data_IF_657741778114
#
_entry.id   IF_657741778114
#
_cell.length_a   1.000
_cell.length_b   1.000
_cell.length_c   1.000
_cell.angle_alpha   90.00
_cell.angle_beta   90.00
_cell.angle_gamma   90.00
#
_symmetry.space_group_name_H-M   'P 1'
#
loop_
_entity.id
_entity.type
_entity.pdbx_description
1 polymer ?
#
# COMPACT_ATOMS: atom_id res chain seq x y z
N UNK A 1 -23.75 -13.35 9.67
CA UNK A 1 -24.08 -13.25 8.49
C UNK A 1 -23.35 -11.84 7.86
N UNK A 2 -23.83 -10.66 7.95
CA UNK A 2 -23.36 -9.21 7.79
C UNK A 2 -22.03 -9.14 7.82
N UNK A 3 -21.57 -9.44 9.14
CA UNK A 3 -19.95 -9.20 9.73
C UNK A 3 -19.43 -10.20 9.29
N UNK A 4 -19.77 -11.70 9.20
CA UNK A 4 -18.54 -12.43 8.56
C UNK A 4 -18.55 -11.87 7.38
N UNK A 5 -19.74 -11.50 6.00
CA UNK A 5 -19.33 -11.11 4.65
C UNK A 5 -18.63 -9.99 4.82
N UNK A 6 -18.45 -9.14 5.48
CA UNK A 6 -17.61 -7.99 5.77
C UNK A 6 -16.56 -8.26 6.39
N UNK A 7 -15.84 -9.16 7.05
CA UNK A 7 -14.72 -10.31 7.25
C UNK A 7 -14.15 -11.02 5.84
N UNK A 8 -14.73 -11.64 5.11
CA UNK A 8 -14.75 -11.96 4.19
C UNK A 8 -13.88 -11.17 2.96
N UNK A 9 -14.55 -9.59 2.92
CA UNK A 9 -14.38 -9.12 2.28
C UNK A 9 -12.84 -8.16 2.60
N UNK A 10 -12.71 -7.88 3.79
CA UNK A 10 -11.77 -7.15 4.11
C UNK A 10 -10.18 -8.42 4.43
N UNK A 11 -10.74 -9.42 3.74
CA UNK A 11 -9.13 -10.23 4.08
C UNK A 11 -8.39 -10.61 5.11
N UNK A 12 -7.06 -11.61 4.67
CA UNK A 12 -6.16 -11.14 5.88
C UNK A 12 -5.87 -10.05 6.39
N UNK A 13 -6.70 -9.52 7.59
CA UNK A 13 -6.17 -8.32 8.55
C UNK A 13 -4.30 -8.92 9.06
N UNK A 14 -3.76 -8.32 8.77
CA UNK A 14 -2.12 -8.10 9.08
C UNK A 14 -2.57 -7.63 10.71
N UNK A 15 -1.47 -8.55 11.95
CA UNK A 15 -1.78 -7.87 13.06
C UNK A 15 -1.17 -6.16 12.77
N UNK A 16 -1.48 -5.62 13.65
CA UNK A 16 -1.12 -4.12 13.97
C UNK A 16 0.56 -4.25 14.81
N UNK A 17 1.26 -4.65 14.46
CA UNK A 17 2.72 -4.65 14.96
C UNK A 17 3.77 -4.18 13.96
N UNK A 18 5.31 -4.40 14.44
CA UNK A 18 6.17 -3.76 13.70
C UNK A 18 6.57 -4.76 12.58
N UNK A 19 6.55 -3.66 11.22
CA UNK A 19 6.89 -4.75 10.04
C UNK A 19 5.37 -5.45 8.87
N UNK A 20 4.18 -4.69 9.96
CA UNK A 20 3.41 -5.02 8.86
C UNK A 20 2.53 -3.86 8.11
N UNK A 21 3.59 -2.29 8.03
CA UNK A 21 3.25 -1.14 7.41
C UNK A 21 3.80 -1.90 6.00
N UNK A 22 2.72 -1.32 5.23
CA UNK A 22 2.64 -1.48 3.54
C UNK A 22 3.37 -0.42 3.02
N UNK A 23 3.89 0.78 3.59
CA UNK A 23 3.85 1.77 2.98
C UNK A 23 4.82 2.82 4.00
N UNK A 24 5.85 3.52 3.65
CA UNK A 24 6.68 4.41 4.68
C UNK A 24 6.25 5.64 4.18
N UNK A 25 6.15 6.98 5.09
CA UNK A 25 6.73 8.56 4.42
C UNK A 25 7.98 8.69 5.27
N UNK A 26 8.35 9.38 4.60
CA UNK A 26 9.53 9.90 5.20
C UNK A 26 9.25 11.50 4.86
N UNK A 27 9.08 12.11 5.91
CA UNK A 27 9.64 13.77 5.21
C UNK A 27 10.93 14.64 5.60
N UNK A 28 11.77 13.92 6.66
CA UNK A 28 12.91 14.62 7.13
C UNK A 28 13.89 13.31 7.20
N UNK A 29 15.27 13.42 7.24
CA UNK A 29 15.99 14.59 6.35
C UNK A 29 15.69 14.26 5.02
N UNK A 30 14.94 13.69 4.50
CA UNK A 30 14.72 13.61 2.95
C UNK A 30 13.22 12.74 2.99
N UNK A 31 12.55 13.69 1.93
CA UNK A 31 11.12 13.09 1.50
C UNK A 31 11.16 12.44 0.44
N UNK A 32 10.35 10.73 1.17
CA UNK A 32 10.02 9.93 0.37
C UNK A 32 9.21 8.74 0.53
N UNK A 33 8.84 8.52 -0.53
CA UNK A 33 7.29 7.99 -0.12
C UNK A 33 7.99 6.20 -0.60
N UNK A 34 7.52 5.22 -0.22
CA UNK A 34 7.92 3.80 -0.23
C UNK A 34 7.05 2.54 -0.11
N UNK A 35 6.16 2.58 -1.15
CA UNK A 35 5.02 1.30 -1.26
C UNK A 35 6.10 -0.34 -0.92
N UNK A 36 6.29 -1.04 0.42
CA UNK A 36 6.32 -1.92 0.90
C UNK A 36 6.32 -3.48 -0.08
N UNK A 37 5.02 -3.22 -0.77
CA UNK A 37 4.59 -4.80 -0.87
C UNK A 37 4.50 -4.35 -2.67
N UNK A 38 5.23 -3.00 -3.24
CA UNK A 38 5.69 -2.94 -4.67
C UNK A 38 6.45 -2.63 -4.88
N UNK A 39 7.49 -1.92 -3.83
CA UNK A 39 8.81 -1.44 -4.23
C UNK A 39 8.73 0.10 -4.94
N UNK A 40 7.51 0.09 -5.13
CA UNK A 40 7.36 1.85 -5.74
C UNK A 40 7.76 3.25 -4.89
N UNK A 41 8.51 3.89 -5.58
CA UNK A 41 9.31 5.22 -4.56
C UNK A 41 8.64 6.53 -5.23
N UNK A 42 8.41 7.57 -4.60
CA UNK A 42 7.98 8.85 -4.90
C UNK A 42 8.83 9.82 -3.86
N UNK A 43 9.63 10.71 -4.78
CA UNK A 43 10.56 11.53 -3.85
C UNK A 43 9.66 12.94 -3.26
N UNK A 44 8.33 13.24 -4.18
CA UNK A 44 7.36 14.22 -4.13
C UNK A 44 6.18 13.83 -3.01
N UNK A 45 6.73 13.90 -1.59
CA UNK A 45 5.66 13.85 -0.51
C UNK A 45 4.55 14.29 -0.38
N UNK A 46 4.65 15.66 -0.88
CA UNK A 46 3.63 16.28 -0.65
C UNK A 46 2.73 16.03 -1.96
N UNK A 47 2.93 16.20 -3.35
CA UNK A 47 1.86 15.34 -3.83
C UNK A 47 1.00 14.09 -3.74
N UNK A 48 1.69 13.32 -2.73
CA UNK A 48 1.45 12.22 -2.72
C UNK A 48 0.19 12.52 -1.11
N UNK A 49 0.80 12.94 -0.66
CA UNK A 49 -0.75 13.69 0.40
C UNK A 49 -1.61 14.57 0.05
N UNK A 50 -1.40 15.51 -0.90
CA UNK A 50 -2.55 15.94 -1.97
C UNK A 50 -3.28 14.70 -2.76
N UNK A 51 -3.11 13.61 -2.60
CA UNK A 51 -3.59 12.77 -3.37
C UNK A 51 -2.86 12.15 -4.45
N UNK A 52 -1.99 12.13 -4.89
CA UNK A 52 -1.27 11.64 -6.24
C UNK A 52 -0.99 10.03 -5.56
N UNK A 53 -1.54 9.14 -5.37
CA UNK A 53 -1.61 8.07 -5.00
C UNK A 53 -1.84 6.74 -6.17
N UNK A 54 -2.14 7.11 -7.23
CA UNK A 54 -2.28 6.14 -8.51
C UNK A 54 -1.29 5.64 -9.04
N UNK A 55 -0.04 5.87 -8.78
CA UNK A 55 1.29 4.79 -8.98
C UNK A 55 1.27 3.68 -8.39
N UNK A 56 0.51 4.06 -6.87
CA UNK A 56 0.77 2.82 -6.05
C UNK A 56 -0.44 1.92 -5.85
N UNK A 57 -1.31 2.07 -6.38
CA UNK A 57 -2.52 1.42 -6.72
C UNK A 57 -2.34 1.17 -8.10
N UNK A 58 -2.39 1.38 -8.83
CA UNK A 58 -1.66 0.92 -10.58
C UNK A 58 -1.01 -0.21 -10.29
N UNK A 59 0.57 0.27 -9.44
CA UNK A 59 1.48 -0.23 -9.66
C UNK A 59 1.01 -1.87 -8.22
N UNK A 60 0.16 -1.86 -7.20
CA UNK A 60 -0.17 -2.78 -6.57
C UNK A 60 -1.27 -3.75 -7.56
N UNK A 61 -2.00 -3.16 -8.04
CA UNK A 61 -3.19 -4.07 -9.00
C UNK A 61 -2.37 -4.91 -10.42
N UNK A 62 -0.84 -4.24 -10.80
CA UNK A 62 -0.95 -5.11 -11.47
C UNK A 62 -0.07 -6.29 -11.22
N UNK A 63 1.00 -6.28 -9.61
CA UNK A 63 1.36 -7.12 -8.64
C UNK A 63 0.88 -8.29 -8.60
N UNK A 64 -0.50 -7.88 -7.93
CA UNK A 64 -1.53 -8.75 -7.58
C UNK A 64 -1.75 -9.65 -8.71
N UNK A 65 -2.15 -9.05 -9.92
CA UNK A 65 -2.87 -9.56 -11.41
C UNK A 65 -1.19 -10.57 -11.64
N UNK A 66 -0.87 -10.47 -11.29
CA UNK A 66 1.20 -11.02 -12.02
C UNK A 66 0.99 -12.30 -10.86
N UNK A 67 0.70 -12.00 -9.67
CA UNK A 67 0.63 -13.03 -8.68
C UNK A 67 -0.71 -13.80 -8.92
N UNK A 68 -2.08 -13.70 -9.32
CA UNK A 68 -3.08 -14.67 -9.47
C UNK A 68 -2.59 -15.01 -11.16
N UNK A 69 -2.18 -14.53 -11.55
CA UNK A 69 -1.86 -15.45 -13.07
C UNK A 69 -0.52 -16.70 -12.95
N UNK A 70 0.20 -16.69 -12.00
CA UNK A 70 1.16 -17.91 -11.86
C UNK A 70 0.45 -18.71 -10.96
#
# INVERSE_FOLDING_TARGET
KREEELARLRGEQMEIGWGSQIRSYVFQPYSLVKDHRTGVEVGNVQAVMDGEIDAFIAAYLQDKARREGR
#
